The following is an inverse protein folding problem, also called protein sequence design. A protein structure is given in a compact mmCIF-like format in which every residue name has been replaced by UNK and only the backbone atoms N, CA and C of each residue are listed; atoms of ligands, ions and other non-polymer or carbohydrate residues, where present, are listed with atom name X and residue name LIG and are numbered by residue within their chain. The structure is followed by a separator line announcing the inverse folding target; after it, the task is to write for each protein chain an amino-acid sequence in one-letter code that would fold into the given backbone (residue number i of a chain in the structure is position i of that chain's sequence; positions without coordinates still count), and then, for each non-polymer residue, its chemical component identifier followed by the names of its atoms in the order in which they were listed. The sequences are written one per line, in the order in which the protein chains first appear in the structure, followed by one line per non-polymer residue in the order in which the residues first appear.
data_IF_285389384300
#
_entry.id   IF_285389384300
#
_cell.length_a   1.000
_cell.length_b   1.000
_cell.length_c   1.000
_cell.angle_alpha   90.00
_cell.angle_beta   90.00
_cell.angle_gamma   90.00
#
_symmetry.space_group_name_H-M   'P 1'
#
loop_
_entity.id
_entity.type
_entity.pdbx_description
1 polymer ?
#
# COMPACT_ATOMS: atom_id res chain seq x y z
N UNK A 1 -15.73 -10.49 -4.93
CA UNK A 1 -14.24 -10.44 -4.68
C UNK A 1 -14.22 -9.26 -3.64
N UNK A 2 -13.46 -9.52 -2.35
CA UNK A 2 -13.14 -8.02 -1.56
C UNK A 2 -11.35 -8.11 -1.93
N UNK A 3 -11.52 -6.59 -1.84
CA UNK A 3 -10.11 -5.81 -2.28
C UNK A 3 -9.93 -5.47 -0.78
N UNK A 4 -9.02 -5.72 -0.05
CA UNK A 4 -8.28 -5.02 0.99
C UNK A 4 -7.23 -4.07 0.84
N UNK A 5 -7.25 -2.33 0.97
CA UNK A 5 -6.55 -1.55 0.83
C UNK A 5 -5.67 -1.51 2.26
N UNK A 6 -3.79 -1.25 1.79
CA UNK A 6 -3.26 -0.77 2.90
C UNK A 6 -3.17 0.97 2.46
N UNK A 7 -3.58 1.55 3.28
CA UNK A 7 -3.28 3.14 2.70
C UNK A 7 -2.87 4.14 4.14
N UNK A 8 -3.06 5.44 3.82
CA UNK A 8 -3.56 6.51 4.54
C UNK A 8 -5.36 6.71 4.23
N UNK A 9 -6.44 7.28 4.77
CA UNK A 9 -7.47 7.34 4.15
C UNK A 9 -7.96 8.91 5.09
N UNK A 10 -9.20 9.63 4.49
CA UNK A 10 -9.55 10.99 4.99
C UNK A 10 -10.14 10.55 6.74
N UNK A 11 -10.02 11.54 7.07
CA UNK A 11 -9.67 12.90 7.14
C UNK A 11 -8.17 13.46 7.43
N UNK A 12 -7.29 12.44 7.34
CA UNK A 12 -5.41 12.59 7.19
C UNK A 12 -5.33 13.86 6.00
N UNK A 13 -5.12 14.48 5.99
CA UNK A 13 -4.91 15.74 4.81
C UNK A 13 -3.54 15.60 4.02
N UNK A 14 -3.81 14.30 3.24
CA UNK A 14 -2.17 13.67 2.42
C UNK A 14 -3.43 13.77 1.37
N UNK A 15 -2.21 13.63 0.03
CA UNK A 15 -2.28 13.41 -1.25
C UNK A 15 -2.92 12.02 -1.62
N UNK A 16 -2.38 11.74 -1.08
CA UNK A 16 -2.71 9.90 -1.02
C UNK A 16 -3.77 9.46 0.03
N UNK A 17 -4.21 9.88 0.85
CA UNK A 17 -5.16 9.91 1.49
C UNK A 17 -6.82 9.61 0.23
N UNK A 18 -7.02 10.97 -0.14
CA UNK A 18 -7.80 11.58 -1.43
C UNK A 18 -7.85 10.79 -2.37
N UNK A 19 -6.41 10.03 -2.42
CA UNK A 19 -6.46 8.94 -4.02
C UNK A 19 -7.30 7.90 -3.17
N UNK A 20 -6.69 7.34 -2.09
CA UNK A 20 -7.55 6.14 -1.97
C UNK A 20 -8.93 6.64 -1.55
N UNK A 21 -9.41 7.45 -1.10
CA UNK A 21 -10.99 7.48 -0.91
C UNK A 21 -10.89 7.68 -2.48
N UNK A 22 -10.89 8.41 -3.73
CA UNK A 22 -12.00 8.50 -4.86
C UNK A 22 -11.51 7.02 -5.44
N UNK A 23 -10.61 6.48 -5.09
CA UNK A 23 -10.35 4.69 -5.61
C UNK A 23 -11.63 3.94 -5.52
N UNK A 24 -11.07 4.03 -4.03
CA UNK A 24 -12.53 3.08 -2.74
C UNK A 24 -13.56 3.58 -3.39
N UNK A 25 -14.11 4.81 -3.64
CA UNK A 25 -15.43 5.18 -4.21
C UNK A 25 -15.81 4.56 -4.72
N UNK A 26 -14.93 4.97 -6.07
CA UNK A 26 -15.29 4.39 -7.44
C UNK A 26 -15.78 3.52 -7.68
N UNK A 27 -14.42 2.28 -7.18
CA UNK A 27 -14.34 0.44 -6.84
C UNK A 27 -16.12 0.09 -5.75
N UNK A 28 -16.43 0.76 -5.19
CA UNK A 28 -17.69 0.50 -4.82
C UNK A 28 -19.04 0.92 -5.55
N UNK A 29 -18.57 1.83 -6.15
CA UNK A 29 -20.00 2.28 -7.26
C UNK A 29 -19.72 1.07 -8.49
N UNK A 30 -18.73 0.40 -8.60
CA UNK A 30 -19.16 -1.53 -9.22
C UNK A 30 -18.97 -2.28 -8.21
N UNK A 31 -19.95 -2.41 -7.18
CA UNK A 31 -20.53 -3.54 -6.17
C UNK A 31 -19.35 -3.89 -6.03
N UNK A 32 -18.08 -3.74 -5.73
CA UNK A 32 -16.72 -4.27 -4.93
C UNK A 32 -16.70 -3.89 -3.90
N UNK A 33 -16.59 -5.13 -2.84
CA UNK A 33 -16.64 -5.27 -1.35
C UNK A 33 -15.00 -4.73 -0.48
N UNK A 34 -15.13 -3.91 -0.36
CA UNK A 34 -13.90 -2.78 -0.05
C UNK A 34 -13.21 -2.94 1.25
N UNK A 35 -12.35 -3.21 2.01
CA UNK A 35 -12.09 -2.93 3.60
C UNK A 35 -10.51 -2.02 2.96
N UNK A 36 -10.35 -1.11 4.11
CA UNK A 36 -9.23 -0.05 4.10
C UNK A 36 -8.41 -0.41 5.77
N UNK A 37 -7.58 -0.45 5.46
CA UNK A 37 -6.82 -0.77 6.77
C UNK A 37 -6.00 0.62 6.44
N UNK A 38 -6.10 1.31 8.03
CA UNK A 38 -5.62 2.89 7.45
C UNK A 38 -4.78 3.04 8.30
N UNK A 39 -3.93 4.20 8.64
CA UNK A 39 -2.93 4.98 9.78
C UNK A 39 -3.98 5.34 10.64
N UNK A 40 -3.56 5.23 11.64
CA UNK A 40 -4.53 6.04 12.51
C UNK A 40 -4.74 7.49 11.81
N UNK A 41 -6.37 8.40 12.62
CA UNK A 41 -6.69 9.03 11.83
C UNK A 41 -8.10 9.24 10.74
N UNK A 42 -7.60 7.85 9.86
CA UNK A 42 -8.53 7.74 8.72
C UNK A 42 -10.04 7.36 9.19
N UNK A 43 -10.91 7.56 8.56
CA UNK A 43 -12.05 7.31 8.43
C UNK A 43 -13.11 7.11 8.14
N UNK A 44 -13.88 6.37 7.98
CA UNK A 44 -15.28 6.72 7.11
C UNK A 44 -15.91 4.97 6.64
N UNK A 45 -16.89 4.84 5.50
CA UNK A 45 -17.01 2.99 5.82
C UNK A 45 -16.11 2.24 5.55
N UNK A 46 -15.96 0.72 6.31
CA UNK A 46 -15.63 0.01 6.09
C UNK A 46 -13.82 0.53 5.90
N UNK A 47 -13.41 1.53 7.02
CA UNK A 47 -12.25 1.85 7.34
C UNK A 47 -11.70 1.49 8.65
N UNK A 48 -10.78 0.93 9.20
CA UNK A 48 -10.06 0.35 9.71
C UNK A 48 -8.94 1.07 10.44
N UNK A 49 -8.77 2.12 11.37
CA UNK A 49 -7.50 2.66 11.34
C UNK A 49 -6.70 1.56 12.36
N UNK A 50 -5.61 1.15 11.49
CA UNK A 50 -4.74 0.11 12.70
C UNK A 50 -3.46 0.05 13.56
N UNK A 51 -2.92 1.43 12.51
CA UNK A 51 -1.29 1.17 12.46
C UNK A 51 -0.88 2.62 12.66
N UNK A 52 0.62 3.19 13.31
CA UNK A 52 0.61 4.71 13.02
C UNK A 52 2.13 4.53 12.28
N UNK A 53 2.53 5.52 12.00
CA UNK A 53 4.06 5.62 11.60
C UNK A 53 5.25 5.31 12.42
N UNK A 54 4.80 5.86 13.96
CA UNK A 54 5.92 5.33 14.74
C UNK A 54 5.95 4.45 15.22
N UNK A 55 5.34 3.15 15.01
CA UNK A 55 4.77 2.03 15.61
C UNK A 55 5.88 0.70 14.61
N UNK A 56 6.63 0.45 15.99
CA UNK A 56 7.58 -0.51 15.77
C UNK A 56 7.25 -1.97 14.84
N UNK A 57 6.05 -2.46 15.30
CA UNK A 57 5.19 -3.68 14.68
C UNK A 57 4.10 -3.03 13.95
N UNK A 58 3.94 -2.42 13.16
CA UNK A 58 2.96 -1.61 11.95
C UNK A 58 2.51 -2.09 11.34
N UNK A 59 3.74 -3.14 10.42
CA UNK A 59 3.34 -4.52 9.53
C UNK A 59 2.27 -5.09 10.14
N UNK A 60 2.86 -6.00 10.93
CA UNK A 60 2.21 -6.85 11.93
C UNK A 60 0.11 -6.28 12.35
N UNK A 61 0.73 -5.27 12.47
CA UNK A 61 -0.54 -4.62 12.76
C UNK A 61 -1.92 -4.19 11.66
N UNK A 62 -1.04 -4.38 10.56
CA UNK A 62 -1.91 -3.56 9.22
C UNK A 62 -2.01 -4.95 8.63
N UNK A 63 -1.32 -6.26 8.63
CA UNK A 63 -1.82 -7.70 8.42
C UNK A 63 -2.85 -7.83 8.99
N UNK A 64 -2.52 -8.42 10.93
CA UNK A 64 -3.39 -8.75 11.82
C UNK A 64 -5.05 -8.83 11.42
N UNK A 65 -5.16 -6.92 10.97
CA UNK A 65 -5.93 -6.51 10.91
C UNK A 65 -6.42 -7.09 9.34
N UNK A 66 -6.05 -7.02 8.81
CA UNK A 66 -6.62 -6.79 6.94
C UNK A 66 -6.74 -8.38 6.67
N UNK A 67 -5.96 -9.18 7.35
CA UNK A 67 -6.57 -10.98 7.58
C UNK A 67 -7.87 -11.45 8.34
N UNK A 68 -8.39 -11.00 8.42
CA UNK A 68 -9.53 -10.84 9.58
C UNK A 68 -10.77 -10.25 8.69
N UNK A 69 -10.84 -9.80 7.45
CA UNK A 69 -11.63 -9.19 6.31
C UNK A 69 -11.64 -10.66 5.31
N UNK A 70 -10.79 -11.20 5.34
CA UNK A 70 -10.82 -12.34 4.44
C UNK A 70 -10.58 -11.84 2.91
N UNK A 71 -9.64 -10.90 2.53
CA UNK A 71 -9.53 -10.22 1.43
C UNK A 71 -8.91 -11.38 0.27
N UNK A 72 -9.62 -11.26 -0.83
CA UNK A 72 -9.06 -11.83 -2.35
C UNK A 72 -7.78 -11.52 -2.46
N UNK A 73 -7.82 -10.14 -2.82
CA UNK A 73 -6.42 -9.09 -2.90
C UNK A 73 -6.15 -8.15 -2.22
N UNK A 74 -5.07 -7.60 -1.74
CA UNK A 74 -4.35 -7.01 -1.21
C UNK A 74 -3.96 -5.80 -1.85
N UNK A 75 -4.45 -4.37 -1.64
CA UNK A 75 -3.94 -2.96 -2.55
C UNK A 75 -3.32 -2.05 -1.46
N UNK A 76 -1.77 -2.09 -1.87
CA UNK A 76 -0.73 -1.54 -1.44
C UNK A 76 -0.50 -0.05 -2.12
N UNK A 77 -0.72 1.08 -0.68
CA UNK A 77 -0.62 2.52 -1.31
C UNK A 77 0.71 2.51 -0.91
N UNK A 78 1.72 2.41 -1.76
CA UNK A 78 3.25 2.70 -1.35
C UNK A 78 3.71 4.32 -1.55
N UNK A 79 4.58 4.92 -0.34
CA UNK A 79 5.25 6.13 -0.06
C UNK A 79 6.25 5.55 1.05
N UNK A 80 7.27 6.13 1.13
CA UNK A 80 8.41 6.25 1.67
C UNK A 80 8.40 6.53 3.15
N UNK A 81 7.39 7.46 3.26
CA UNK A 81 6.99 8.08 4.70
C UNK A 81 5.81 7.38 5.38
N UNK A 82 5.47 6.54 4.56
CA UNK A 82 4.40 5.44 5.51
C UNK A 82 4.16 4.15 5.91
N UNK A 83 5.70 3.38 5.50
CA UNK A 83 5.36 2.33 6.13
C UNK A 83 6.92 2.28 7.01
N UNK A 84 6.99 3.53 8.26
CA UNK A 84 7.65 3.59 9.38
C UNK A 84 8.86 4.72 8.97
N UNK A 85 9.54 4.74 10.08
CA UNK A 85 10.89 6.03 9.96
C UNK A 85 12.16 5.98 8.84
N UNK A 86 11.79 4.55 8.93
CA UNK A 86 13.44 3.92 7.79
C UNK A 86 12.91 3.71 6.77
N UNK A 87 12.63 4.98 5.66
CA UNK A 87 12.24 4.99 4.01
C UNK A 87 10.95 3.94 3.88
N UNK A 88 10.04 3.68 4.85
CA UNK A 88 8.98 2.60 4.58
C UNK A 88 9.64 1.52 4.44
N UNK A 89 10.07 1.04 5.04
CA UNK A 89 11.46 -0.50 4.74
C UNK A 89 10.23 -1.72 5.24
N UNK A 90 9.14 -1.13 6.23
CA UNK A 90 8.23 -2.19 6.52
C UNK A 90 7.45 -2.70 5.41
N UNK A 91 7.17 -1.78 4.81
CA UNK A 91 6.22 -2.13 3.27
C UNK A 91 6.62 -3.62 3.02
N UNK A 92 7.97 -3.94 3.33
CA UNK A 92 8.39 -5.59 2.34
C UNK A 92 7.91 -6.55 3.55
N UNK A 93 8.45 -6.74 4.43
CA UNK A 93 7.49 -7.61 5.04
C UNK A 93 6.38 -7.97 5.50
N UNK A 94 5.49 -6.67 5.37
CA UNK A 94 4.05 -6.72 5.19
C UNK A 94 3.77 -7.44 4.09
N UNK A 95 4.32 -7.37 2.65
CA UNK A 95 3.98 -7.40 1.73
C UNK A 95 4.73 -9.11 1.82
N UNK A 96 5.49 -9.67 2.11
CA UNK A 96 6.02 -10.86 2.40
C UNK A 96 5.21 -11.63 3.18
N UNK A 97 4.23 -11.43 4.18
CA UNK A 97 3.29 -11.84 5.04
C UNK A 97 1.87 -12.47 4.36
N UNK A 98 1.51 -11.47 3.11
CA UNK A 98 0.28 -11.87 2.23
C UNK A 98 0.63 -12.45 1.64
N UNK A 99 1.70 -12.62 1.10
CA UNK A 99 2.61 -13.45 0.11
C UNK A 99 2.49 -14.90 0.53
N UNK A 100 3.20 -15.12 1.69
CA UNK A 100 3.22 -16.63 2.50
C UNK A 100 1.68 -17.15 2.66
N UNK A 101 0.37 -16.00 2.68
CA UNK A 101 -0.68 -16.97 3.05
C UNK A 101 -1.62 -16.95 1.47
N UNK A 102 -0.92 -16.72 0.76
CA UNK A 102 -1.06 -16.84 -1.02
C UNK A 102 -2.44 -15.69 -1.43
N UNK A 103 -2.16 -14.65 -0.68
CA UNK A 103 -3.24 -13.53 -0.64
C UNK A 103 -2.16 -12.63 -2.46
N UNK A 104 -2.93 -12.03 -3.41
CA UNK A 104 -2.14 -11.70 -4.18
C UNK A 104 -2.01 -10.17 -4.09
N UNK A 105 -0.68 -9.33 -4.53
CA UNK A 105 -0.39 -8.28 -3.78
C UNK A 105 -0.19 -7.12 -5.15
N UNK A 106 -1.17 -6.52 -4.71
CA UNK A 106 -0.98 -5.11 -5.74
C UNK A 106 -0.61 -3.68 -5.43
N UNK A 107 0.52 -2.93 -5.70
CA UNK A 107 1.61 -2.33 -4.78
C UNK A 107 1.31 -0.93 -6.00
N UNK A 108 0.52 0.41 -5.56
CA UNK A 108 0.37 1.33 -6.21
C UNK A 108 1.82 2.11 -5.87
N UNK A 109 2.41 2.58 -6.58
CA UNK A 109 3.50 3.78 -6.17
C UNK A 109 3.25 4.74 -6.56
N UNK A 110 3.40 5.68 -5.58
CA UNK A 110 3.46 7.11 -5.28
C UNK A 110 4.51 8.13 -5.71
N UNK A 111 5.87 7.48 -5.27
CA UNK A 111 6.88 8.19 -5.49
C UNK A 111 7.85 6.76 -5.91
N UNK A 112 8.19 7.46 -7.64
CA UNK A 112 9.12 7.09 -8.64
C UNK A 112 9.90 8.42 -9.57
N UNK A 113 11.29 8.38 -9.44
CA UNK A 113 11.70 9.21 -9.57
C UNK A 113 12.93 8.55 -10.56
N UNK A 114 13.57 9.38 -11.42
CA UNK A 114 14.47 8.66 -12.27
C UNK A 114 15.99 8.56 -11.64
N UNK A 115 16.54 9.54 -10.93
CA UNK A 115 18.16 9.81 -10.31
C UNK A 115 18.31 9.38 -8.67
N UNK A 116 17.21 8.19 -8.68
CA UNK A 116 16.83 7.46 -7.33
C UNK A 116 18.30 7.22 -6.54
N UNK A 117 18.47 6.90 -5.26
CA UNK A 117 19.64 6.69 -4.43
C UNK A 117 19.21 5.00 -4.16
N UNK A 118 20.70 4.47 -3.76
CA UNK A 118 20.73 3.69 -3.48
C UNK A 118 19.76 2.43 -2.28
N UNK A 119 18.92 3.61 -1.67
CA UNK A 119 18.68 3.33 -0.29
C UNK A 119 16.62 3.18 -1.08
N UNK A 120 16.39 3.81 -1.94
CA UNK A 120 14.92 4.22 -2.22
C UNK A 120 14.99 3.20 -3.38
N UNK A 121 16.40 2.73 -4.27
CA UNK A 121 16.13 1.74 -5.17
C UNK A 121 15.81 0.41 -4.63
N UNK A 122 16.85 0.03 -3.55
CA UNK A 122 16.54 -1.19 -3.14
C UNK A 122 15.12 -1.23 -2.57
N UNK A 123 14.73 -0.21 -2.25
CA UNK A 123 13.11 -0.57 -1.40
C UNK A 123 12.20 -1.02 -2.46
N UNK A 124 12.09 -0.14 -3.45
CA UNK A 124 11.78 -0.34 -4.66
C UNK A 124 11.31 -1.79 -5.44
N UNK A 125 12.79 -2.14 -5.58
CA UNK A 125 13.15 -2.93 -6.22
C UNK A 125 12.72 -4.50 -5.12
N UNK A 126 12.90 -4.23 -4.02
CA UNK A 126 12.01 -5.34 -2.96
C UNK A 126 10.34 -5.17 -3.16
N UNK A 127 9.90 -3.82 -3.25
CA UNK A 127 8.50 -3.81 -3.66
C UNK A 127 8.11 -4.63 -4.66
N UNK A 128 8.25 -4.35 -6.19
CA UNK A 128 8.10 -4.87 -7.01
C UNK A 128 8.19 -6.54 -7.30
N UNK A 129 9.34 -6.98 -6.76
CA UNK A 129 9.83 -8.43 -6.66
C UNK A 129 9.00 -8.86 -6.28
N UNK A 130 8.30 -8.76 -5.01
CA UNK A 130 7.55 -9.40 -4.09
C UNK A 130 5.96 -9.08 -4.57
N UNK A 131 5.70 -7.74 -5.15
CA UNK A 131 4.26 -7.81 -5.37
C UNK A 131 3.63 -8.70 -6.92
N UNK A 132 2.58 -8.83 -6.68
CA UNK A 132 2.06 -9.93 -7.62
C UNK A 132 2.01 -9.11 -9.26
N UNK A 133 1.44 -7.71 -8.70
CA UNK A 133 1.33 -6.50 -10.16
C UNK A 133 1.27 -4.89 -8.92
N UNK A 134 2.07 -4.20 -10.00
CA UNK A 134 2.56 -2.94 -9.75
C UNK A 134 2.01 -2.22 -10.24
N UNK A 135 1.19 -0.73 -9.93
CA UNK A 135 0.64 0.31 -10.67
C UNK A 135 1.71 1.82 -10.60
N UNK A 136 1.73 2.15 -11.11
CA UNK A 136 2.52 3.62 -11.48
C UNK A 136 1.37 4.64 -12.41
N UNK A 137 1.32 6.08 -12.44
CA UNK A 137 0.63 6.75 -12.35
C UNK A 137 1.24 7.54 -13.97
N UNK A 138 2.65 7.28 -14.13
CA UNK A 138 3.05 8.02 -15.31
C UNK A 138 3.83 7.51 -16.11
N UNK A 139 4.03 7.11 -17.65
CA UNK A 139 5.01 6.25 -18.33
C UNK A 139 6.67 6.20 -18.12
N UNK A 140 6.76 7.46 -17.73
CA UNK A 140 8.21 7.75 -17.28
C UNK A 140 8.36 6.82 -15.97
N UNK A 141 7.70 6.95 -15.47
CA UNK A 141 8.01 6.07 -14.04
C UNK A 141 8.11 4.51 -14.41
N UNK A 142 7.30 4.10 -15.48
CA UNK A 142 7.46 2.59 -15.81
C UNK A 142 8.96 2.62 -16.71
N UNK A 143 9.12 3.45 -17.15
CA UNK A 143 10.77 2.91 -18.30
C UNK A 143 11.71 3.26 -16.83
N UNK A 144 11.57 3.87 -16.11
CA UNK A 144 12.74 4.07 -14.77
C UNK A 144 12.50 2.59 -14.15
N UNK A 145 11.15 2.12 -13.55
CA UNK A 145 11.24 0.92 -13.09
C UNK A 145 11.91 -0.54 -14.02
N UNK A 146 11.39 -0.31 -15.33
CA UNK A 146 12.14 -1.20 -16.09
C UNK A 146 13.62 -1.32 -16.33
N UNK A 147 14.31 -0.05 -16.07
CA UNK A 147 15.66 0.06 -15.93
C UNK A 147 16.11 -0.65 -14.78
N UNK A 148 15.09 -0.89 -13.61
CA UNK A 148 16.07 -1.51 -12.46
C UNK A 148 15.55 -3.22 -12.55
N UNK A 149 15.07 -3.68 -12.71
CA UNK A 149 14.92 -5.30 -13.29
C UNK A 149 15.72 -5.64 -14.56
#
# INVERSE_FOLDING_TARGET
MRIGFVSTYPPIECGIATYTQYLTDALRAKQTDIYVVSHIGGTGQQVFPAFDYEDGDLGEKAFSTMVRFTPDIVHIQHEFGLYGKHLGVSVVPLILEFKMLGIPVVSTLHTVYTDMDAAHRTILEAVITNSDRVIVHEPYQLDTLKGMI
#
